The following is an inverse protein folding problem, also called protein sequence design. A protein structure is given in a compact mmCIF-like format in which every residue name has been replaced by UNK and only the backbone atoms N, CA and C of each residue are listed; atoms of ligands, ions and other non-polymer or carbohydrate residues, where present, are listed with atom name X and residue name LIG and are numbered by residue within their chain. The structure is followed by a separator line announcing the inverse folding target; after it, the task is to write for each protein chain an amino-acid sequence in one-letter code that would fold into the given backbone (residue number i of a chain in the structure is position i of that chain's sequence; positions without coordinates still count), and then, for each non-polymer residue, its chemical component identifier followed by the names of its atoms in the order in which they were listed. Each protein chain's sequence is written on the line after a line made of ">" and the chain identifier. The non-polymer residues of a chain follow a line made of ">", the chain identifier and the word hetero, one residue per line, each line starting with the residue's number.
data_IF_426428535612
#
_entry.id   IF_426428535612
#
_cell.length_a   1.000
_cell.length_b   1.000
_cell.length_c   1.000
_cell.angle_alpha   90.00
_cell.angle_beta   90.00
_cell.angle_gamma   90.00
#
_symmetry.space_group_name_H-M   'P 1'
#
loop_
_entity.id
_entity.type
_entity.pdbx_description
1 polymer ?
#
# COMPACT_ATOMS: atom_id res chain seq x y z
N UNK A 1 2.47 -28.49 1.46
CA UNK A 1 1.77 -27.37 2.19
C UNK A 1 2.40 -26.36 2.90
N UNK A 2 3.78 -26.31 3.17
CA UNK A 2 4.27 -25.95 3.75
C UNK A 2 3.91 -24.41 2.94
N UNK A 3 4.41 -24.57 1.94
CA UNK A 3 4.34 -23.37 1.17
C UNK A 3 2.71 -22.78 0.60
N UNK A 4 1.95 -23.33 0.37
CA UNK A 4 0.57 -23.58 0.77
C UNK A 4 0.60 -22.05 1.50
N UNK A 5 0.84 -22.97 2.56
CA UNK A 5 0.09 -21.90 4.10
C UNK A 5 1.65 -20.65 3.68
N UNK A 6 2.48 -20.57 3.25
CA UNK A 6 3.42 -19.35 3.35
C UNK A 6 2.95 -18.59 2.37
N UNK A 7 2.19 -19.40 1.30
CA UNK A 7 1.26 -18.33 0.16
C UNK A 7 -0.11 -17.72 0.70
N UNK A 8 -0.42 -18.33 1.35
CA UNK A 8 -2.23 -17.97 2.01
C UNK A 8 -1.55 -16.94 2.98
N UNK A 9 -0.34 -16.96 3.94
CA UNK A 9 -0.35 -16.13 4.77
C UNK A 9 0.39 -14.43 4.05
N UNK A 10 1.16 -14.85 2.89
CA UNK A 10 1.60 -13.78 2.63
C UNK A 10 0.77 -12.98 1.43
N UNK A 11 -0.22 -13.65 1.53
CA UNK A 11 -1.54 -13.20 -0.02
C UNK A 11 -2.58 -12.55 0.93
N UNK A 12 -2.44 -12.45 2.32
CA UNK A 12 -3.61 -11.34 3.25
C UNK A 12 -4.18 -10.62 2.50
N UNK A 13 -4.84 -10.15 2.90
CA UNK A 13 -4.81 -8.37 2.30
C UNK A 13 -4.97 -7.42 3.47
N UNK A 14 -4.42 -6.55 2.28
CA UNK A 14 -3.91 -5.18 3.13
C UNK A 14 -5.12 -4.21 3.73
N UNK A 15 -5.00 -3.49 4.90
CA UNK A 15 -5.70 -2.74 5.12
C UNK A 15 -5.95 -1.68 4.27
N UNK A 16 -6.86 -1.21 3.99
CA UNK A 16 -6.91 -0.44 2.85
C UNK A 16 -6.15 0.72 2.82
N UNK A 17 -6.17 1.69 3.97
CA UNK A 17 -4.81 2.83 3.81
C UNK A 17 -3.58 2.08 3.66
N UNK A 18 -2.86 0.91 3.74
CA UNK A 18 -1.56 0.71 3.60
C UNK A 18 -1.61 0.26 1.99
N UNK A 19 -2.63 -0.27 1.48
CA UNK A 19 -2.66 0.14 -0.10
C UNK A 19 -2.26 1.17 -0.26
N UNK A 20 -2.79 2.31 0.02
CA UNK A 20 -3.06 3.35 -0.81
C UNK A 20 -1.82 3.96 -0.54
N UNK A 21 -1.03 3.84 0.70
CA UNK A 21 0.00 4.39 0.71
C UNK A 21 0.77 4.02 0.19
N UNK A 22 0.93 2.34 -0.31
CA UNK A 22 2.12 1.48 -1.12
C UNK A 22 2.24 2.04 -2.80
N UNK A 23 0.53 2.38 -2.97
CA UNK A 23 0.24 2.66 -4.52
C UNK A 23 0.65 4.23 -4.26
N UNK A 24 0.89 4.95 -3.66
CA UNK A 24 1.18 6.38 -4.11
C UNK A 24 2.83 6.76 -4.01
N UNK A 25 3.71 5.50 -3.19
CA UNK A 25 4.99 5.45 -2.72
C UNK A 25 5.23 4.53 -4.02
N UNK A 26 4.82 4.60 -5.30
CA UNK A 26 5.66 4.50 -6.50
C UNK A 26 6.30 5.40 -6.82
N UNK A 27 5.81 6.33 -6.41
CA UNK A 27 6.94 7.53 -6.58
C UNK A 27 7.12 8.13 -5.59
N UNK A 28 8.38 8.32 -4.92
CA UNK A 28 9.13 9.62 -3.85
C UNK A 28 8.25 10.51 -2.77
N UNK A 29 8.18 10.55 -2.52
CA UNK A 29 7.20 11.43 -1.45
C UNK A 29 7.09 11.43 0.28
N UNK A 30 6.69 12.33 -0.05
CA UNK A 30 6.80 12.72 1.93
C UNK A 30 5.54 12.74 2.41
N UNK A 31 5.47 12.31 3.76
CA UNK A 31 4.38 12.04 4.63
C UNK A 31 3.40 12.64 4.98
N UNK A 32 3.45 13.43 4.96
CA UNK A 32 2.06 14.68 4.70
C UNK A 32 1.89 14.90 2.93
N UNK A 33 2.45 14.80 1.81
CA UNK A 33 1.95 14.79 1.10
C UNK A 33 1.29 13.51 0.35
N UNK A 34 1.50 12.64 1.27
CA UNK A 34 0.72 11.41 1.20
C UNK A 34 -0.82 11.31 1.52
N UNK A 35 -1.02 11.94 3.22
CA UNK A 35 -2.30 12.26 3.25
C UNK A 35 -2.98 12.67 2.78
N UNK A 36 -2.50 14.17 2.00
CA UNK A 36 -3.35 14.94 0.88
C UNK A 36 -3.32 13.98 0.03
N UNK A 37 -2.71 13.56 -0.50
CA UNK A 37 -3.01 12.79 -1.65
C UNK A 37 -3.65 11.73 -1.90
N UNK A 38 -4.21 10.88 -0.99
CA UNK A 38 -4.69 9.88 -0.94
C UNK A 38 -5.95 10.14 -0.60
N UNK A 39 -6.80 11.89 0.35
CA UNK A 39 -7.92 12.27 0.99
C UNK A 39 -7.88 12.74 -0.51
N UNK A 40 -7.59 13.48 -1.36
CA UNK A 40 -7.85 13.54 -3.14
C UNK A 40 -8.34 12.74 -3.88
N UNK A 41 -7.55 11.72 -3.46
CA UNK A 41 -7.40 10.40 -4.33
C UNK A 41 -8.96 9.99 -4.23
N UNK A 42 -9.17 10.10 -3.33
CA UNK A 42 -10.71 9.07 -2.66
C UNK A 42 -11.99 9.97 -2.64
N UNK A 43 -11.86 11.49 -3.08
CA UNK A 43 -12.76 12.24 -2.46
C UNK A 43 -13.09 12.41 -1.07
N UNK A 44 -12.11 12.38 -0.02
CA UNK A 44 -11.91 12.42 1.44
C UNK A 44 -12.56 10.75 1.97
N UNK A 45 -12.72 9.87 1.04
CA UNK A 45 -13.10 8.81 1.84
C UNK A 45 -12.54 8.29 2.69
N UNK A 46 -11.35 8.42 2.49
CA UNK A 46 -10.18 8.09 3.18
C UNK A 46 -9.26 9.06 3.55
N UNK A 47 -9.68 9.76 5.03
CA UNK A 47 -8.32 10.16 5.21
C UNK A 47 -7.90 9.38 6.76
N UNK A 48 -6.41 9.45 6.20
CA UNK A 48 -5.37 9.41 7.74
C UNK A 48 -4.73 10.10 8.59
N UNK A 49 -4.76 10.25 9.79
CA UNK A 49 -4.38 10.78 10.57
C UNK A 49 -2.75 10.47 10.84
N UNK A 50 -2.50 11.51 11.01
CA UNK A 50 -0.78 11.76 11.03
C UNK A 50 -0.02 10.76 12.03
N UNK A 51 -0.71 10.44 13.10
CA UNK A 51 -0.34 9.35 14.34
C UNK A 51 -0.53 7.78 13.22
N UNK A 52 -1.70 7.67 12.60
CA UNK A 52 -1.77 6.20 12.02
C UNK A 52 -1.06 6.50 10.61
N UNK A 53 -0.74 7.23 10.10
CA UNK A 53 -0.05 7.54 8.49
C UNK A 53 1.60 6.78 9.34
N UNK A 54 2.19 7.92 10.23
CA UNK A 54 3.85 7.43 10.88
C UNK A 54 4.10 6.16 11.30
N UNK A 55 2.48 5.66 11.98
CA UNK A 55 3.18 4.37 12.47
C UNK A 55 3.32 3.41 11.77
N UNK A 56 1.94 3.28 10.42
CA UNK A 56 2.22 2.62 9.08
C UNK A 56 3.90 3.00 8.35
N UNK A 57 3.97 4.16 7.85
CA UNK A 57 5.80 4.12 7.51
C UNK A 57 6.35 3.70 8.15
N UNK A 58 6.65 3.85 9.69
CA UNK A 58 7.48 2.99 10.46
C UNK A 58 7.58 1.39 9.95
N UNK A 59 5.89 0.96 10.28
CA UNK A 59 5.57 -0.70 10.14
C UNK A 59 6.33 -0.89 8.60
N UNK A 60 5.88 -0.17 7.91
CA UNK A 60 6.64 -0.88 6.34
C UNK A 60 7.89 -0.68 6.34
N UNK A 61 8.33 0.27 6.82
CA UNK A 61 9.96 -0.05 6.88
C UNK A 61 10.45 -1.07 7.44
N UNK A 62 10.67 -1.32 8.66
CA UNK A 62 10.50 -2.83 8.97
C UNK A 62 10.36 -3.72 8.40
N UNK A 63 9.15 -3.76 7.62
CA UNK A 63 8.98 -4.97 6.80
C UNK A 63 10.11 -5.44 5.29
N UNK A 64 10.40 -3.92 5.56
CA UNK A 64 11.38 -3.37 4.57
C UNK A 64 10.72 -3.40 2.72
N UNK A 65 9.21 -2.74 3.17
CA UNK A 65 8.63 -2.63 2.04
C UNK A 65 8.78 -1.47 1.34
N UNK A 66 8.72 -0.11 1.88
CA UNK A 66 9.14 1.20 1.67
C UNK A 66 10.77 1.14 2.43
N UNK A 67 11.18 1.96 1.61
CA UNK A 67 12.54 2.97 2.37
C UNK A 67 11.93 4.30 2.30
N UNK A 68 13.19 4.78 3.30
CA UNK A 68 13.35 6.52 3.57
C UNK A 68 14.31 6.77 2.51
N UNK A 69 14.37 7.65 1.72
CA UNK A 69 15.44 8.20 0.49
C UNK A 69 16.32 9.18 1.38
N UNK A 70 17.44 9.31 1.25
CA UNK A 70 18.57 10.47 1.62
C UNK A 70 18.04 11.44 1.24
N UNK A 71 18.02 12.29 2.61
CA UNK A 71 17.60 14.05 1.97
C UNK A 71 18.85 14.86 2.66
N UNK A 72 18.70 16.11 2.05
CA UNK A 72 19.38 17.29 2.80
C UNK A 72 19.17 17.23 4.24
N UNK A 73 20.29 17.31 5.01
CA UNK A 73 20.42 17.19 6.46
C UNK A 73 19.22 18.55 6.91
N UNK A 74 18.95 19.46 5.95
CA UNK A 74 18.87 21.01 6.04
C UNK A 74 16.98 20.43 6.06
N UNK A 75 16.26 19.46 5.53
CA UNK A 75 15.07 19.53 5.06
C UNK A 75 14.63 18.80 6.10
N UNK A 76 13.63 18.92 6.60
CA UNK A 76 13.02 18.52 8.05
C UNK A 76 12.11 17.13 7.55
N UNK A 77 11.80 17.21 5.93
CA UNK A 77 11.08 16.22 5.85
C UNK A 77 11.51 15.00 5.16
N UNK A 78 11.14 13.65 5.65
CA UNK A 78 11.82 12.18 5.08
C UNK A 78 10.93 12.34 3.99
N UNK A 79 11.61 11.70 2.91
CA UNK A 79 10.92 11.09 1.33
C UNK A 79 11.15 9.55 1.49
N UNK A 80 9.99 9.05 1.14
CA UNK A 80 9.68 7.44 1.29
C UNK A 80 9.72 7.04 -0.44
N UNK A 81 10.07 5.74 -0.86
CA UNK A 81 9.81 4.93 -2.00
C UNK A 81 9.52 3.67 -1.51
N UNK A 82 8.19 2.86 -2.20
CA UNK A 82 8.42 1.39 -2.33
C UNK A 82 9.81 0.48 -2.67
N UNK A 83 9.71 -0.24 -1.97
CA UNK A 83 10.93 -1.22 -2.55
C UNK A 83 10.53 -2.18 -3.44
N UNK A 84 11.64 -2.93 -3.87
CA UNK A 84 11.13 -4.17 -5.01
C UNK A 84 10.26 -4.99 -4.13
N UNK A 85 10.54 -5.36 -3.18
CA UNK A 85 9.92 -5.90 -1.82
C UNK A 85 7.98 -5.81 -1.71
N UNK A 86 8.18 -4.45 -1.65
CA UNK A 86 6.62 -3.74 -1.42
C UNK A 86 6.34 -4.05 -2.64
N UNK A 87 6.36 -3.59 -4.20
CA UNK A 87 5.79 -3.99 -5.21
C UNK A 87 5.43 -5.07 -5.49
N UNK A 88 6.22 -6.25 -4.80
CA UNK A 88 5.73 -7.92 -5.06
C UNK A 88 4.44 -7.63 -4.02
N UNK A 89 4.45 -7.36 -2.95
CA UNK A 89 3.11 -7.64 -2.13
C UNK A 89 2.13 -6.71 -2.43
N UNK A 90 2.57 -5.66 -3.30
CA UNK A 90 1.10 -5.17 -3.67
C UNK A 90 1.18 -5.52 -5.12
N UNK A 91 1.88 -6.11 -5.59
CA UNK A 91 1.07 -6.53 -7.02
C UNK A 91 0.17 -8.12 -6.69
N UNK A 92 1.16 -8.40 -5.20
CA UNK A 92 -0.17 -9.78 -4.89
C UNK A 92 -1.64 -9.15 -4.52
N UNK A 93 -1.47 -8.36 -3.59
CA UNK A 93 -2.62 -7.42 -3.10
C UNK A 93 -3.90 -7.45 -4.17
N UNK A 94 -3.14 -6.89 -5.52
CA UNK A 94 -3.67 -5.87 -6.90
C UNK A 94 -4.59 -7.80 -7.63
N UNK A 95 -4.01 -8.65 -7.91
CA UNK A 95 -3.68 -9.62 -7.90
C UNK A 95 -5.38 -10.65 -7.36
N UNK A 96 -4.93 -10.57 -5.94
CA UNK A 96 -6.51 -10.90 -5.40
C UNK A 96 -7.42 -9.83 -5.23
N UNK A 97 -7.59 -9.03 -5.51
CA UNK A 97 -8.78 -7.75 -5.74
C UNK A 97 -9.27 -8.01 -7.40
N UNK A 98 -8.65 -8.69 -7.69
CA UNK A 98 -9.25 -8.57 -9.59
C UNK A 98 -9.53 -10.24 -9.23
N UNK A 99 -9.36 -11.10 -8.73
CA UNK A 99 -9.81 -12.29 -8.28
C UNK A 99 -11.18 -12.29 -7.73
N UNK A 100 -11.16 -11.28 -6.63
CA UNK A 100 -12.64 -11.35 -6.02
C UNK A 100 -13.38 -10.37 -6.52
N UNK A 101 -13.10 -9.71 -7.78
CA UNK A 101 -13.79 -8.84 -9.01
C UNK A 101 -14.72 -9.65 -9.78
N UNK A 102 -13.53 -10.73 -10.40
CA UNK A 102 -14.05 -11.75 -11.38
C UNK A 102 -14.57 -12.55 -10.74
N UNK A 103 -14.78 -13.31 -9.52
CA UNK A 103 -15.81 -14.11 -8.60
C UNK A 103 -17.36 -13.26 -9.08
N UNK A 104 -17.12 -12.22 -8.02
CA UNK A 104 -18.61 -11.69 -8.27
C UNK A 104 -18.95 -10.85 -9.94
N UNK A 105 -18.12 -11.23 -10.51
CA UNK A 105 -19.10 -10.87 -11.85
C UNK A 105 -19.29 -11.84 -12.59
N UNK A 106 -18.87 -12.94 -12.64
CA UNK A 106 -19.07 -14.43 -12.64
C UNK A 106 -20.56 -15.06 -12.14
N UNK A 107 -20.70 -14.77 -10.73
CA UNK A 107 -22.25 -15.06 -9.98
C UNK A 107 -23.17 -13.88 -10.34
N UNK A 108 -22.88 -12.87 -10.44
CA UNK A 108 -23.96 -12.08 -10.82
C UNK A 108 -24.59 -11.86 -12.82
N UNK A 109 -23.25 -12.88 -13.22
CA UNK A 109 -23.92 -12.97 -14.74
C UNK A 109 -23.22 -11.89 -15.29
N UNK A 110 -22.01 -11.40 -15.30
CA UNK A 110 -21.44 -10.01 -15.24
C UNK A 110 -20.17 -10.32 -16.19
N UNK A 111 -19.30 -9.80 -16.88
CA UNK A 111 -18.22 -9.56 -17.87
C UNK A 111 -18.00 -10.71 -18.65
N UNK A 112 -19.60 -11.29 -19.92
CA UNK A 112 -19.36 -12.57 -20.18
C UNK A 112 -19.08 -11.97 -21.38
#
# INVERSE_FOLDING_TARGET
>A
MEEGMKKAANNRALAESVYYILLCLHRPAHGYALMKDIAEMTDNRVKIGAGTLYGALDNLQKKKWIKQLDSDPRERKNEYIITDKGKEYFAMELARLEELIKHAQDVRGEGK
#
